data_IF_266533610094
#
_entry.id   IF_266533610094
#
_cell.length_a   1.000
_cell.length_b   1.000
_cell.length_c   1.000
_cell.angle_alpha   90.00
_cell.angle_beta   90.00
_cell.angle_gamma   90.00
#
_symmetry.space_group_name_H-M   'P 1'
#
loop_
_entity.id
_entity.type
_entity.pdbx_description
1 polymer ?
#
# COMPACT_ATOMS: atom_id res chain seq x y z
N UNK A 1 1.90 17.89 -1.11
CA UNK A 1 1.31 16.36 -1.39
C UNK A 1 0.99 15.44 0.21
N UNK A 2 2.20 15.67 0.86
CA UNK A 2 2.21 15.22 2.04
C UNK A 2 0.62 15.58 3.42
N UNK A 3 0.56 17.13 3.20
CA UNK A 3 -0.75 17.13 3.71
C UNK A 3 -1.85 16.45 3.36
N UNK A 4 -2.29 16.60 1.76
CA UNK A 4 -3.38 15.62 1.41
C UNK A 4 -3.61 14.38 1.60
N UNK A 5 -2.72 13.59 1.69
CA UNK A 5 -2.48 12.44 1.61
C UNK A 5 -2.62 12.25 3.72
N UNK A 6 -2.50 13.08 4.76
CA UNK A 6 -2.81 13.17 5.96
C UNK A 6 -4.21 13.69 6.18
N UNK A 7 -4.59 14.42 5.68
CA UNK A 7 -5.80 14.53 5.31
C UNK A 7 -7.17 13.79 4.98
N UNK A 8 -6.49 12.83 3.63
CA UNK A 8 -7.50 12.19 3.42
C UNK A 8 -7.27 10.78 4.92
N UNK A 9 -5.95 10.34 5.63
CA UNK A 9 -6.33 9.51 6.38
C UNK A 9 -7.28 10.25 7.46
N UNK A 10 -7.29 11.43 7.88
CA UNK A 10 -7.49 11.74 8.73
C UNK A 10 -9.54 11.82 8.62
N UNK A 11 -9.74 12.19 7.64
CA UNK A 11 -11.32 12.15 7.13
C UNK A 11 -11.42 10.64 7.07
N UNK A 12 -10.80 9.34 6.77
CA UNK A 12 -11.07 8.16 6.82
C UNK A 12 -11.06 7.63 8.57
N UNK A 13 -10.67 9.02 9.48
CA UNK A 13 -10.87 8.25 11.06
C UNK A 13 -9.63 7.54 11.19
N UNK A 14 -8.63 7.79 10.53
CA UNK A 14 -7.19 7.54 11.39
C UNK A 14 -6.67 8.71 12.03
N UNK A 15 -6.54 8.21 13.29
CA UNK A 15 -5.68 9.08 14.18
C UNK A 15 -3.96 9.09 15.11
N UNK A 16 -3.64 8.36 14.15
CA UNK A 16 -2.04 8.12 14.79
C UNK A 16 -1.34 7.50 12.77
N UNK A 17 -0.74 8.10 12.50
CA UNK A 17 0.45 8.04 10.98
C UNK A 17 1.26 7.80 11.77
N UNK A 18 2.47 7.21 10.72
CA UNK A 18 3.70 6.77 10.83
C UNK A 18 4.24 7.48 9.70
N UNK A 19 4.92 7.84 9.27
CA UNK A 19 5.46 9.06 8.34
C UNK A 19 7.13 8.68 7.92
N UNK A 20 7.45 7.77 7.35
CA UNK A 20 8.68 7.45 6.94
C UNK A 20 9.26 8.58 5.76
N UNK A 21 10.50 8.94 6.07
CA UNK A 21 11.50 10.36 6.39
C UNK A 21 12.73 9.87 6.02
N UNK A 22 13.16 9.91 4.31
CA UNK A 22 14.80 10.10 3.75
C UNK A 22 15.27 11.06 3.32
N UNK A 23 15.02 11.40 2.03
CA UNK A 23 14.93 12.76 1.68
C UNK A 23 14.65 13.66 2.13
N UNK A 24 15.25 14.97 2.17
CA UNK A 24 14.74 16.35 2.50
C UNK A 24 13.88 15.98 4.44
N UNK A 25 14.45 14.56 5.05
CA UNK A 25 13.66 14.51 6.09
C UNK A 25 13.66 15.81 7.17
N UNK A 26 14.17 16.67 7.24
CA UNK A 26 14.71 17.82 8.16
C UNK A 26 13.00 18.57 7.69
N UNK A 27 12.77 18.96 6.36
CA UNK A 27 12.02 19.82 5.77
C UNK A 27 10.76 19.18 5.87
N UNK A 28 10.51 17.81 5.86
CA UNK A 28 9.36 17.10 6.56
C UNK A 28 8.62 16.90 7.74
N UNK A 29 9.52 16.74 8.34
CA UNK A 29 9.41 17.19 9.79
C UNK A 29 9.03 18.88 10.17
N UNK A 30 9.96 19.54 10.30
CA UNK A 30 9.45 21.11 10.16
C UNK A 30 7.88 21.10 9.17
N UNK A 31 8.01 20.76 8.36
CA UNK A 31 6.49 21.11 7.96
C UNK A 31 5.60 20.47 8.68
N UNK A 32 5.54 19.36 9.40
CA UNK A 32 4.76 18.29 10.33
C UNK A 32 4.46 19.70 11.46
N UNK A 33 5.55 19.80 12.00
CA UNK A 33 5.48 20.62 13.47
C UNK A 33 4.91 21.78 13.28
N UNK A 34 5.05 22.98 12.30
CA UNK A 34 4.99 23.96 11.97
C UNK A 34 3.01 23.79 11.69
N UNK A 35 2.63 22.48 10.79
CA UNK A 35 1.49 22.55 11.23
C UNK A 35 0.33 22.05 12.83
N UNK A 36 1.39 21.75 13.48
CA UNK A 36 0.98 21.40 14.54
C UNK A 36 1.01 19.61 14.17
N UNK A 37 0.96 18.83 13.37
CA UNK A 37 0.70 17.19 13.10
C UNK A 37 -0.69 17.51 12.69
N UNK A 38 -1.16 18.09 12.52
CA UNK A 38 -2.47 18.79 11.56
C UNK A 38 -3.71 18.32 13.05
N UNK A 39 -3.19 18.27 14.16
CA UNK A 39 -3.53 17.18 15.46
C UNK A 39 -3.83 16.14 15.65
N UNK A 40 -3.00 15.29 15.06
CA UNK A 40 -3.00 13.81 15.25
C UNK A 40 -2.09 13.33 15.82
N UNK A 41 -1.97 11.87 16.01
CA UNK A 41 -0.31 11.83 16.69
C UNK A 41 0.41 10.96 15.32
N UNK A 42 1.53 12.08 14.80
CA UNK A 42 2.30 11.65 13.85
C UNK A 42 3.57 11.04 14.57
N UNK A 43 4.05 10.01 13.88
CA UNK A 43 5.23 9.53 14.01
C UNK A 43 6.38 9.10 13.27
N UNK A 44 7.61 10.03 13.58
CA UNK A 44 8.83 9.86 12.65
C UNK A 44 9.08 8.54 12.56
N UNK A 45 9.41 7.84 10.89
CA UNK A 45 10.27 6.50 10.85
C UNK A 45 11.04 7.49 9.90
N UNK A 46 12.35 7.52 10.89
CA UNK A 46 14.36 8.09 10.38
C UNK A 46 14.76 6.65 9.16
N UNK A 47 15.13 6.88 8.50
CA UNK A 47 15.57 6.28 7.36
C UNK A 47 16.76 7.25 6.29
N UNK A 48 17.31 8.26 6.97
CA UNK A 48 18.19 8.92 6.55
C UNK A 48 19.39 8.35 6.79
N UNK A 49 19.81 7.22 7.65
CA UNK A 49 21.02 6.37 7.49
C UNK A 49 20.85 5.56 6.41
N UNK A 50 20.06 5.36 5.50
CA UNK A 50 20.00 4.69 4.39
C UNK A 50 18.69 4.42 3.98
N UNK A 51 18.24 4.44 2.36
CA UNK A 51 17.30 4.00 1.94
C UNK A 51 17.19 2.37 2.01
N UNK A 52 15.20 2.20 3.18
CA UNK A 52 15.59 0.76 3.45
C UNK A 52 14.31 0.11 2.04
N UNK A 53 13.74 0.74 1.11
CA UNK A 53 12.85 0.75 0.11
C UNK A 53 11.40 0.38 1.24
N UNK A 54 10.42 0.21 0.29
CA UNK A 54 9.12 0.07 0.76
C UNK A 54 8.63 -1.10 1.66
N UNK A 55 9.27 -2.06 1.57
CA UNK A 55 9.30 -3.17 2.65
C UNK A 55 9.92 -2.78 3.88
N UNK A 56 10.97 -2.28 3.68
CA UNK A 56 12.60 -2.36 4.78
C UNK A 56 11.70 -0.96 5.60
N UNK A 57 11.39 -0.27 5.00
CA UNK A 57 10.38 0.76 5.46
C UNK A 57 9.70 0.71 6.74
N UNK A 58 8.58 -0.55 6.32
CA UNK A 58 7.34 -0.90 6.98
C UNK A 58 8.13 -1.48 8.23
N UNK A 59 8.95 -2.79 7.87
CA UNK A 59 9.62 -3.11 8.79
C UNK A 59 10.57 -2.16 9.89
N UNK A 60 10.89 -1.13 9.65
CA UNK A 60 11.32 -0.58 10.57
C UNK A 60 10.65 0.21 11.29
N UNK A 61 9.51 0.77 10.83
CA UNK A 61 8.35 1.42 10.88
C UNK A 61 7.29 0.85 12.31
N UNK A 62 7.78 -0.38 11.89
CA UNK A 62 6.76 -1.64 12.89
C UNK A 62 6.50 -1.17 14.55
N UNK A 63 7.86 -1.00 15.12
CA UNK A 63 7.50 -0.80 16.52
C UNK A 63 6.66 0.71 16.48
N UNK A 64 6.17 1.17 15.96
CA UNK A 64 5.36 2.46 16.29
C UNK A 64 3.95 2.46 15.52
N UNK A 65 3.55 1.05 15.34
CA UNK A 65 1.88 1.00 14.97
C UNK A 65 1.46 0.81 15.98
N UNK A 66 0.10 0.50 15.97
CA UNK A 66 -0.64 -0.17 17.00
C UNK A 66 -0.58 -1.89 16.70
N UNK A 67 -0.33 -2.10 17.95
CA UNK A 67 0.17 -3.80 17.51
C UNK A 67 -1.04 -4.35 17.23
N UNK A 68 -2.55 -4.09 17.41
CA UNK A 68 -3.52 -5.13 17.56
C UNK A 68 -4.59 -4.48 16.61
N UNK A 69 -4.03 -3.67 15.38
CA UNK A 69 -5.19 -3.27 14.56
C UNK A 69 -4.47 -3.46 13.18
N UNK A 70 -5.15 -4.01 11.92
CA UNK A 70 -4.70 -4.06 10.77
C UNK A 70 -3.70 -2.42 10.39
N UNK A 71 -2.69 -2.35 9.78
CA UNK A 71 -1.64 -1.02 9.27
C UNK A 71 -2.32 -0.95 7.23
N UNK A 72 -3.09 0.47 7.34
CA UNK A 72 -2.53 1.17 5.96
C UNK A 72 -2.26 1.66 5.39
N UNK A 73 -1.18 1.30 4.33
CA UNK A 73 -0.30 1.65 4.28
C UNK A 73 -0.49 2.74 2.82
N UNK A 74 -0.26 3.90 2.79
CA UNK A 74 -0.39 4.73 1.57
C UNK A 74 0.67 5.41 0.91
N UNK A 75 1.28 4.96 -0.82
CA UNK A 75 2.49 5.95 -0.74
C UNK A 75 1.88 7.52 -1.13
N UNK A 76 3.27 8.50 -0.66
CA UNK A 76 2.25 9.53 -0.34
C UNK A 76 2.65 10.52 -1.71
N UNK A 77 2.94 9.71 -2.85
CA UNK A 77 3.06 10.73 -4.65
C UNK A 77 1.75 9.83 -4.88
N UNK A 78 1.03 9.26 -4.86
CA UNK A 78 -0.71 8.56 -5.01
C UNK A 78 -1.60 9.38 -4.78
N UNK A 79 -2.38 9.91 -5.76
CA UNK A 79 -3.53 10.66 -6.00
C UNK A 79 -4.73 9.79 -5.93
N UNK A 80 -5.52 9.89 -5.71
CA UNK A 80 -7.02 8.99 -5.71
C UNK A 80 -8.42 9.04 -5.49
N UNK A 81 -9.31 8.56 -5.83
CA UNK A 81 -10.90 8.68 -5.20
C UNK A 81 -10.83 7.96 -4.45
N UNK A 82 -9.75 6.94 -4.09
CA UNK A 82 -10.29 5.74 -3.47
C UNK A 82 -11.03 6.43 -2.04
N UNK A 83 -12.10 5.63 -1.92
CA UNK A 83 -12.95 5.95 0.04
C UNK A 83 -11.78 4.79 0.78
N UNK A 84 -10.79 5.42 1.40
CA UNK A 84 -10.28 4.78 2.25
C UNK A 84 -10.89 3.94 3.64
N UNK A 85 -11.64 4.65 3.96
CA UNK A 85 -12.79 4.39 5.38
C UNK A 85 -13.00 2.82 4.90
N UNK A 86 -13.74 2.92 3.65
CA UNK A 86 -14.64 1.66 3.17
C UNK A 86 -13.43 0.25 2.48
N UNK A 87 -12.02 0.53 2.31
CA UNK A 87 -11.27 -0.03 1.92
C UNK A 87 -10.46 -0.78 3.05
N UNK A 88 -10.60 0.02 4.36
CA UNK A 88 -10.15 -0.46 5.80
C UNK A 88 -10.95 -1.37 5.88
N UNK A 89 -12.26 -0.90 5.99
CA UNK A 89 -13.14 -1.64 6.60
C UNK A 89 -12.53 -3.29 5.71
N UNK A 90 -13.21 -2.77 4.58
CA UNK A 90 -12.84 -4.34 3.71
C UNK A 90 -12.11 -5.25 4.13
N UNK A 91 -10.82 -4.59 4.33
CA UNK A 91 -9.89 -5.29 5.21
C UNK A 91 -9.90 -5.99 6.41
N UNK A 92 -10.63 -5.09 7.54
CA UNK A 92 -10.67 -5.72 8.76
C UNK A 92 -11.75 -6.34 9.20
N UNK A 93 -12.62 -6.59 8.03
CA UNK A 93 -14.06 -7.36 8.59
C UNK A 93 -13.30 -9.01 7.92
N UNK A 94 -12.41 -8.67 6.97
CA UNK A 94 -11.83 -9.85 6.27
C UNK A 94 -11.14 -10.27 7.45
N UNK A 95 -9.92 -9.85 8.46
CA UNK A 95 -9.54 -10.40 9.58
C UNK A 95 -10.78 -10.87 11.01
N UNK A 96 -11.83 -10.46 10.79
CA UNK A 96 -13.00 -10.40 11.50
C UNK A 96 -13.26 -11.83 12.10
N UNK A 97 -14.08 -12.13 10.38
CA UNK A 97 -14.17 -13.23 9.96
C UNK A 97 -13.63 -14.98 9.80
N UNK A 98 -11.94 -13.97 10.15
CA UNK A 98 -10.90 -15.19 10.50
C UNK A 98 -11.13 -16.68 11.93
N UNK A 99 -12.20 -15.37 13.03
CA UNK A 99 -12.08 -16.12 14.20
C UNK A 99 -13.09 -16.82 13.78
N UNK A 100 -14.13 -17.17 12.54
CA UNK A 100 -14.88 -18.30 12.36
C UNK A 100 -14.82 -19.29 11.38
N UNK A 101 -13.25 -18.86 10.52
CA UNK A 101 -12.83 -19.87 9.35
C UNK A 101 -11.42 -19.85 9.62
N UNK A 102 -10.73 -21.03 9.66
CA UNK A 102 -9.39 -21.19 9.27
C UNK A 102 -8.48 -20.10 8.30
N UNK A 103 -9.29 -19.72 7.40
CA UNK A 103 -9.06 -18.85 5.99
C UNK A 103 -8.92 -17.08 5.92
N UNK A 104 -8.44 -16.85 7.48
CA UNK A 104 -8.61 -15.35 7.65
C UNK A 104 -7.58 -14.43 6.33
N UNK A 105 -8.30 -13.07 6.00
CA UNK A 105 -7.13 -12.49 5.37
C UNK A 105 -5.88 -11.89 5.77
N UNK A 106 -4.77 -11.88 5.13
CA UNK A 106 -3.54 -11.16 6.04
C UNK A 106 -3.11 -10.11 5.18
N UNK A 107 -3.39 -9.96 4.04
CA UNK A 107 -3.41 -8.69 3.54
C UNK A 107 -4.27 -8.44 2.25
N UNK A 108 -4.78 -7.10 2.20
CA UNK A 108 -5.38 -6.43 1.30
C UNK A 108 -4.77 -5.21 0.16
N UNK A 109 -4.67 -5.79 -1.14
CA UNK A 109 -3.96 -4.75 -1.96
C UNK A 109 -4.56 -4.18 -2.84
N UNK A 110 -4.87 -2.61 -3.03
CA UNK A 110 -5.74 -1.64 -3.52
C UNK A 110 -4.82 -2.12 -5.19
N UNK A 111 -5.84 -2.52 -6.11
CA UNK A 111 -5.71 -2.71 -7.83
C UNK A 111 -6.53 -2.17 -8.82
N UNK A 112 -5.75 -1.85 -10.04
CA UNK A 112 -6.70 -1.16 -10.77
C UNK A 112 -6.13 -2.08 -12.14
N UNK A 113 -6.87 -1.66 -13.21
CA UNK A 113 -7.13 -2.15 -14.62
C UNK A 113 -6.22 -1.44 -15.24
N UNK A 114 -5.60 -0.15 -14.47
CA UNK A 114 -4.15 0.83 -15.13
C UNK A 114 -3.67 -0.20 -16.08
N UNK A 115 -3.34 0.51 -17.31
CA UNK A 115 -1.89 -0.09 -18.34
C UNK A 115 -0.64 0.18 -17.62
N UNK A 116 -0.01 -0.28 -17.39
CA UNK A 116 1.61 -0.79 -17.09
C UNK A 116 2.10 -1.95 -17.52
N UNK A 117 3.69 -2.09 -17.35
CA UNK A 117 4.77 -2.67 -17.96
C UNK A 117 4.15 -4.11 -16.60
N UNK A 118 3.97 -4.01 -15.42
CA UNK A 118 3.92 -4.81 -14.16
C UNK A 118 2.79 -4.93 -13.90
N UNK A 119 2.42 -6.42 -13.55
CA UNK A 119 1.42 -6.75 -13.23
C UNK A 119 1.28 -7.75 -11.86
N UNK A 120 0.32 -7.37 -11.03
CA UNK A 120 0.36 -8.77 -9.79
C UNK A 120 -0.72 -10.11 -11.00
N UNK A 121 -0.19 -11.07 -10.11
CA UNK A 121 -1.25 -12.37 -10.79
C UNK A 121 -2.08 -12.84 -9.48
N UNK A 122 -3.24 -12.84 -10.06
CA UNK A 122 -4.22 -12.92 -8.85
C UNK A 122 -4.80 -14.09 -9.37
N UNK A 123 -5.58 -15.47 -9.01
CA UNK A 123 -6.19 -16.50 -8.69
C UNK A 123 -7.98 -16.09 -8.93
N UNK A 124 -8.67 -16.67 -9.39
CA UNK A 124 -9.99 -16.30 -9.59
C UNK A 124 -10.89 -16.10 -8.33
N UNK A 125 -10.61 -16.16 -7.08
CA UNK A 125 -10.99 -15.87 -5.34
C UNK A 125 -9.99 -14.25 -5.36
N UNK A 126 -9.50 -14.11 -6.17
CA UNK A 126 -8.47 -12.62 -6.06
C UNK A 126 -7.51 -13.06 -5.01
N UNK A 127 -6.48 -13.89 -4.88
CA UNK A 127 -5.54 -14.13 -4.02
C UNK A 127 -4.60 -14.03 -4.92
N UNK A 128 -3.28 -13.20 -4.53
CA UNK A 128 -2.06 -13.22 -5.21
C UNK A 128 -1.33 -14.15 -5.17
N UNK A 129 -0.89 -14.36 -6.58
CA UNK A 129 -0.04 -15.52 -6.75
C UNK A 129 1.27 -15.18 -7.73
N UNK A 130 1.39 -14.19 -7.88
CA UNK A 130 2.65 -13.75 -8.79
C UNK A 130 2.55 -12.54 -9.02
N UNK A 131 2.99 -12.10 -10.41
CA UNK A 131 3.86 -11.03 -10.50
C UNK A 131 4.41 -11.57 -11.91
N UNK A 132 4.16 -9.89 -12.80
CA UNK A 132 4.87 -10.10 -14.62
C UNK A 132 4.90 -8.83 -15.20
N UNK A 133 6.17 -9.05 -15.75
CA UNK A 133 6.70 -7.89 -16.31
C UNK A 133 6.18 -8.13 -17.98
N UNK A 134 5.15 -7.49 -18.67
CA UNK A 134 4.97 -8.07 -19.65
C UNK A 134 5.60 -7.66 -20.98
N UNK A 135 6.63 -6.49 -20.42
CA UNK A 135 7.40 -6.45 -21.65
C UNK A 135 8.53 -6.91 -21.52
N UNK A 136 9.55 -7.54 -20.61
CA UNK A 136 10.67 -8.46 -20.70
C UNK A 136 10.02 -9.79 -20.41
N UNK A 137 8.75 -10.50 -20.40
CA UNK A 137 8.32 -11.72 -20.33
C UNK A 137 8.67 -12.25 -19.30
N UNK A 138 9.08 -11.13 -17.99
CA UNK A 138 9.61 -11.68 -16.49
C UNK A 138 8.25 -12.69 -15.49
N UNK A 139 8.42 -13.73 -15.19
CA UNK A 139 7.40 -13.63 -13.89
C UNK A 139 7.78 -14.44 -12.96
N UNK A 140 7.39 -14.03 -11.92
CA UNK A 140 8.03 -14.43 -10.58
C UNK A 140 6.77 -14.87 -9.91
N UNK A 141 6.92 -16.34 -8.91
CA UNK A 141 5.94 -16.56 -8.67
C UNK A 141 6.09 -17.77 -7.43
N UNK A 142 5.62 -17.93 -6.59
CA UNK A 142 6.08 -19.61 -5.48
C UNK A 142 5.15 -20.21 -5.98
N UNK A 143 4.73 -20.57 -7.08
CA UNK A 143 4.45 -21.60 -7.85
C UNK A 143 4.60 -21.96 -8.76
N UNK A 144 5.51 -22.78 -9.07
CA UNK A 144 6.64 -23.11 -10.30
C UNK A 144 5.68 -23.47 -11.91
N UNK A 145 4.13 -23.79 -11.04
CA UNK A 145 3.37 -24.57 -12.48
C UNK A 145 2.67 -22.85 -12.84
N UNK A 146 2.61 -22.24 -12.15
CA UNK A 146 1.57 -20.90 -12.82
C UNK A 146 1.65 -20.57 -14.30
N UNK A 147 0.89 -20.48 -14.89
CA UNK A 147 0.19 -19.92 -16.08
C UNK A 147 0.04 -18.37 -16.06
N UNK A 148 0.51 -17.35 -15.68
CA UNK A 148 0.32 -16.16 -16.22
C UNK A 148 -0.67 -15.89 -17.19
N UNK A 149 -1.54 -16.18 -18.16
CA UNK A 149 -2.74 -16.45 -19.10
C UNK A 149 -3.85 -16.86 -18.08
N UNK A 150 -3.44 -17.96 -17.66
CA UNK A 150 -4.98 -18.00 -16.74
C UNK A 150 -5.39 -17.26 -15.52
N UNK A 151 -4.14 -16.15 -15.19
CA UNK A 151 -4.94 -15.26 -14.17
C UNK A 151 -5.34 -14.06 -14.50
N UNK A 152 -6.24 -13.72 -13.29
CA UNK A 152 -6.39 -12.17 -13.20
C UNK A 152 -5.11 -11.45 -13.44
N UNK A 153 -4.70 -9.97 -14.29
CA UNK A 153 -3.79 -9.30 -14.03
C UNK A 153 -4.43 -8.23 -13.45
N UNK A 154 -3.62 -7.26 -12.69
CA UNK A 154 -3.62 -5.82 -12.57
C UNK A 154 -2.85 -5.18 -11.83
N UNK A 155 -2.20 -4.17 -11.36
CA UNK A 155 -1.50 -3.18 -11.61
C UNK A 155 -1.57 -2.55 -10.08
N UNK A 156 -0.94 -2.56 -9.38
CA UNK A 156 -0.68 -2.49 -8.00
C UNK A 156 -1.02 -0.63 -7.85
N UNK A 157 -1.79 -0.43 -7.06
CA UNK A 157 -2.09 1.20 -6.61
C UNK A 157 -1.50 1.98 -5.85
N UNK A 158 -0.30 0.58 -5.11
CA UNK A 158 0.26 2.02 -3.96
C UNK A 158 -0.57 1.91 -2.66
N UNK A 159 -1.65 1.57 -2.35
CA UNK A 159 -2.35 1.30 -0.98
C UNK A 159 -2.93 0.04 -0.45
N UNK A 160 -2.81 -0.44 0.60
CA UNK A 160 -2.59 -1.84 0.73
C UNK A 160 -2.38 -1.52 2.36
N UNK A 161 -3.52 -2.91 2.86
CA UNK A 161 -3.44 -3.17 4.73
C UNK A 161 -2.78 -4.05 4.63
N UNK A 162 -2.09 -4.34 5.92
CA UNK A 162 -1.61 -5.56 6.10
C UNK A 162 -1.96 -5.91 7.74
N UNK A 163 -1.97 -7.12 8.20
CA UNK A 163 -2.51 -7.90 9.15
C UNK A 163 -0.93 -7.81 10.22
N UNK A 164 -1.05 -7.15 11.47
CA UNK A 164 0.23 -6.95 12.53
C UNK A 164 0.82 -8.81 12.17
N UNK A 165 0.01 -9.53 11.60
CA UNK A 165 0.88 -11.01 11.96
C UNK A 165 1.65 -11.17 11.20
N UNK A 166 1.32 -10.44 9.77
CA UNK A 166 2.00 -10.29 9.05
C UNK A 166 3.66 -9.74 8.63
N UNK A 167 3.04 -8.56 9.82
CA UNK A 167 4.66 -7.69 9.63
C UNK A 167 5.47 -8.69 10.76
N UNK A 168 5.34 -9.43 11.81
CA UNK A 168 6.45 -10.54 12.13
C UNK A 168 7.45 -11.09 11.38
N UNK A 169 6.25 -11.43 9.81
CA UNK A 169 6.79 -12.22 8.50
C UNK A 169 8.50 -11.89 8.68
N UNK A 170 8.04 -10.03 8.04
CA UNK A 170 9.53 -9.23 7.73
C UNK A 170 10.30 -9.20 8.69
N UNK A 171 10.37 -9.91 9.69
CA UNK A 171 11.52 -9.86 10.59
C UNK A 171 12.72 -11.06 10.00
N UNK A 172 11.80 -12.13 8.91
CA UNK A 172 12.83 -12.94 8.28
C UNK A 172 13.53 -12.24 6.92
N UNK A 173 13.14 -11.19 7.03
CA UNK A 173 13.51 -10.31 5.66
C UNK A 173 14.95 -9.45 6.00
N UNK A 174 15.99 -9.36 5.01
CA UNK A 174 16.83 -7.79 5.20
C UNK A 174 16.28 -6.42 5.22
N UNK A 175 17.22 -5.58 5.87
CA UNK A 175 16.56 -4.45 6.26
C UNK A 175 16.35 -4.16 4.85
N UNK A 176 16.83 -4.04 3.90
CA UNK A 176 16.53 -3.40 2.60
C UNK A 176 15.67 -4.66 1.42
N UNK A 177 14.42 -3.96 1.35
CA UNK A 177 13.53 -4.70 0.73
C UNK A 177 12.00 -4.38 -0.18
N UNK A 178 11.40 -4.82 -1.17
CA UNK A 178 10.47 -3.95 -1.62
C UNK A 178 9.32 -4.73 -1.69
N UNK A 179 8.21 -4.38 -1.07
CA UNK A 179 6.86 -4.68 -0.69
C UNK A 179 6.49 -5.81 -1.24
N UNK A 180 6.63 -5.42 -3.00
CA UNK A 180 6.01 -6.52 -3.79
C UNK A 180 6.94 -8.22 -3.65
N UNK A 181 7.94 -7.69 -3.49
CA UNK A 181 9.29 -9.04 -3.10
C UNK A 181 8.43 -9.90 -1.67
N UNK A 182 8.46 -8.91 -1.13
CA UNK A 182 8.03 -9.49 0.50
C UNK A 182 5.93 -10.10 0.36
N UNK A 183 5.58 -9.73 -0.61
CA UNK A 183 4.36 -10.27 -0.74
C UNK A 183 4.31 -11.36 -1.48
N UNK A 184 5.25 -11.51 -2.63
CA UNK A 184 5.32 -12.51 -3.42
C UNK A 184 6.03 -13.81 -2.71
N UNK A 185 6.97 -13.86 -1.70
CA UNK A 185 7.10 -14.58 -0.51
C UNK A 185 6.07 -15.31 0.33
N UNK A 186 4.95 -14.31 0.47
CA UNK A 186 4.10 -14.24 1.94
C UNK A 186 3.60 -15.27 1.17
N UNK A 187 2.72 -14.94 0.06
CA UNK A 187 1.36 -15.50 -0.90
C UNK A 187 1.34 -16.82 -0.70
N UNK A 188 2.69 -17.71 -0.71
CA UNK A 188 2.99 -19.04 -0.45
C UNK A 188 2.40 -19.97 0.25
N UNK A 189 2.34 -18.79 1.93
CA UNK A 189 1.62 -19.40 3.03
C UNK A 189 0.94 -18.16 3.89
N UNK A 190 0.24 -17.37 2.73
CA UNK A 190 -0.60 -16.19 3.39
C UNK A 190 -1.52 -15.74 2.71
N UNK A 191 -2.68 -15.70 3.26
CA UNK A 191 -3.92 -14.79 2.10
C UNK A 191 -3.32 -13.75 2.18
N UNK A 192 -3.47 -13.43 0.95
CA UNK A 192 -2.98 -11.93 0.39
C UNK A 192 -4.15 -11.92 -0.93
N UNK A 193 -4.90 -10.74 -0.53
CA UNK A 193 -6.29 -10.67 -1.82
C UNK A 193 -6.01 -9.24 -2.01
N UNK A 194 -6.46 -9.40 -3.32
CA UNK A 194 -6.98 -7.91 -4.66
C UNK A 194 -7.92 -7.24 -4.03
N UNK A 195 -8.32 -6.17 -4.05
CA UNK A 195 -8.99 -4.99 -3.87
C UNK A 195 -9.42 -4.83 -5.23
N UNK A 196 -10.05 -4.91 -5.94
CA UNK A 196 -10.52 -4.27 -7.24
C UNK A 196 -11.95 -2.97 -7.33
N UNK A 197 -11.52 -2.15 -7.47
CA UNK A 197 -12.17 -0.67 -7.29
C UNK A 197 -12.72 -0.17 -8.82
N UNK A 198 -13.71 -0.58 -9.11
CA UNK A 198 -13.71 -0.34 -10.57
C UNK A 198 -13.94 1.26 -11.19
N UNK A 199 -14.35 2.02 -10.34
CA UNK A 199 -14.36 3.26 -10.34
C UNK A 199 -13.52 4.21 -10.12
N UNK A 200 -12.07 3.54 -9.89
CA UNK A 200 -11.03 3.76 -9.54
C UNK A 200 -9.87 4.78 -10.39
N UNK A 201 -10.43 6.33 -9.97
CA UNK A 201 -9.45 7.82 -10.56
C UNK A 201 -8.17 7.01 -9.67
N UNK A 202 -6.72 7.12 -10.77
CA UNK A 202 -5.62 6.60 -9.53
C UNK A 202 -4.33 7.65 -10.66
N UNK A 203 -3.63 8.52 -10.29
CA UNK A 203 -2.69 9.18 -10.53
C UNK A 203 -1.27 8.99 -9.88
N UNK A 204 -0.17 8.62 -10.21
CA UNK A 204 1.13 8.20 -9.78
C UNK A 204 1.53 9.63 -10.35
N UNK A 205 2.65 10.89 -9.46
CA UNK A 205 3.00 11.65 -9.46
C UNK A 205 4.42 12.12 -8.93
N UNK A 206 4.99 10.99 -8.82
CA UNK A 206 6.14 10.93 -8.49
C UNK A 206 7.19 11.09 -9.60
N UNK A 207 6.65 11.86 -10.77
CA UNK A 207 7.65 12.64 -11.72
C UNK A 207 7.18 14.18 -11.52
N UNK A 208 8.50 14.95 -12.18
CA UNK A 208 8.21 16.20 -12.28
C UNK A 208 7.14 16.53 -13.72
N UNK A 209 6.75 15.86 -14.75
CA UNK A 209 6.45 16.17 -15.36
C UNK A 209 4.83 16.26 -15.18
N UNK A 210 4.24 15.47 -14.07
CA UNK A 210 3.09 15.34 -13.89
C UNK A 210 2.44 16.24 -13.15
N UNK A 211 2.96 16.84 -12.41
CA UNK A 211 2.63 18.22 -11.35
C UNK A 211 1.69 18.66 -12.09
N UNK A 212 1.52 19.41 -13.47
CA UNK A 212 0.73 20.05 -14.36
C UNK A 212 -0.89 19.33 -14.46
N UNK A 213 -0.97 17.79 -14.56
CA UNK A 213 -1.74 16.98 -14.66
C UNK A 213 -2.22 17.01 -13.04
N UNK A 214 -1.63 16.66 -12.40
CA UNK A 214 -2.29 16.56 -10.80
C UNK A 214 -2.77 17.83 -10.45
N UNK A 215 -2.89 19.12 -10.95
CA UNK A 215 -3.84 19.80 -10.91
C UNK A 215 -5.24 19.74 -11.17
N UNK A 216 -5.05 19.68 -12.70
CA UNK A 216 -6.81 19.16 -13.54
C UNK A 216 -7.23 17.78 -12.77
N UNK A 217 -6.16 16.47 -12.72
CA UNK A 217 -7.08 15.46 -12.20
C UNK A 217 -7.33 15.92 -10.46
N UNK A 218 -6.71 16.56 -9.66
CA UNK A 218 -7.37 17.30 -8.36
C UNK A 218 -8.61 17.78 -8.17
N UNK A 219 -9.25 18.79 -9.84
CA UNK A 219 -10.33 19.21 -9.78
C UNK A 219 -11.40 17.96 -10.61
N UNK A 220 -10.89 17.47 -11.46
CA UNK A 220 -11.94 15.86 -11.20
C UNK A 220 -12.19 15.41 -9.97
N UNK A 221 -11.43 15.41 -9.28
CA UNK A 221 -11.87 14.51 -8.25
C UNK A 221 -12.45 15.53 -7.28
N UNK A 222 -13.09 16.57 -7.69
CA UNK A 222 -13.51 17.69 -6.70
C UNK A 222 -14.79 17.07 -6.97
N UNK A 223 -15.02 17.24 -7.98
CA UNK A 223 -16.33 17.13 -8.92
C UNK A 223 -16.93 15.98 -8.97
N UNK A 224 -16.40 14.76 -8.50
CA UNK A 224 -17.21 13.75 -8.56
C UNK A 224 -17.10 13.07 -7.03
N UNK A 225 -17.22 13.94 -6.10
CA UNK A 225 -17.34 13.60 -4.52
C UNK A 225 -18.50 14.62 -3.87
#
# INVERSE_FOLDING_TARGET
>A
MIKRVIENLARAGVDRIVVNVHHFAGQIIDYLNENNNFGLDIRISDETSGLLETGGGIKKAAPLFAPDAPILIHNVDILSNVDLKKFYIAASVREERRVKSEEGVDAVLLVSWRKTKRYLLFDDDMRLVGWTNIETGEVRSPYPELNPKECRMYAFAGIHALSPRLLKMMDQFPDRFGIIDFYLKACATHNIKGYVNDDLKLMDIGKLDTLAQAEEFLEELRVTN
#
